data_IF_709757045412
#
_entry.id   IF_709757045412
#
_cell.length_a   1.000
_cell.length_b   1.000
_cell.length_c   1.000
_cell.angle_alpha   90.00
_cell.angle_beta   90.00
_cell.angle_gamma   90.00
#
_symmetry.space_group_name_H-M   'P 1'
#
loop_
_entity.id
_entity.type
_entity.pdbx_description
1 polymer ?
#
# COMPACT_ATOMS: atom_id res chain seq x y z
N UNK A 1 -35.17 -27.19 32.18
CA UNK A 1 -34.13 -27.34 30.91
C UNK A 1 -33.89 -25.70 30.58
N UNK A 2 -33.32 -25.00 31.00
CA UNK A 2 -33.38 -23.85 30.38
C UNK A 2 -32.04 -24.12 28.98
N UNK A 3 -31.78 -23.34 27.68
CA UNK A 3 -31.62 -23.08 26.70
C UNK A 3 -29.95 -23.34 27.01
N UNK A 4 -28.80 -23.50 26.27
CA UNK A 4 -27.46 -23.79 26.76
C UNK A 4 -27.08 -22.58 26.61
N UNK A 5 -26.27 -22.02 27.89
CA UNK A 5 -25.16 -20.78 27.31
C UNK A 5 -24.26 -21.22 26.21
N UNK A 6 -23.74 -20.34 25.80
CA UNK A 6 -22.42 -20.16 24.87
C UNK A 6 -21.00 -20.34 25.28
N UNK A 7 -20.33 -21.95 25.26
CA UNK A 7 -18.87 -21.68 25.78
C UNK A 7 -18.27 -20.20 25.90
N UNK A 8 -17.38 -19.74 26.95
CA UNK A 8 -16.95 -18.42 27.72
C UNK A 8 -15.43 -18.42 26.19
N UNK A 9 -15.48 -17.14 26.59
CA UNK A 9 -14.42 -16.57 25.69
C UNK A 9 -13.30 -16.82 25.98
N UNK A 10 -12.04 -17.69 24.89
CA UNK A 10 -11.45 -18.31 25.54
C UNK A 10 -10.07 -17.44 24.55
N UNK A 11 -9.44 -16.62 25.36
CA UNK A 11 -7.90 -15.84 25.13
C UNK A 11 -7.47 -15.48 23.61
N UNK A 12 -7.85 -14.23 23.77
CA UNK A 12 -7.21 -13.34 22.65
C UNK A 12 -5.78 -12.67 23.16
N UNK A 13 -4.44 -13.04 23.07
CA UNK A 13 -3.42 -12.68 23.67
C UNK A 13 -2.95 -11.28 23.52
N UNK A 14 -3.16 -10.86 21.94
CA UNK A 14 -2.26 -9.89 21.44
C UNK A 14 -3.38 -8.29 21.63
N UNK A 15 -4.31 -8.25 21.85
CA UNK A 15 -5.51 -6.85 22.32
C UNK A 15 -5.50 -6.36 23.33
N UNK A 16 -4.94 -7.16 23.95
CA UNK A 16 -5.28 -6.52 25.94
C UNK A 16 -4.49 -5.21 26.40
N UNK A 17 -3.51 -5.06 25.79
CA UNK A 17 -2.95 -3.90 25.81
C UNK A 17 -3.26 -2.63 24.96
N UNK A 18 -4.91 -2.55 24.41
CA UNK A 18 -5.37 -1.42 23.72
C UNK A 18 -4.80 0.08 24.31
N UNK A 19 -4.50 0.77 23.32
CA UNK A 19 -3.95 2.31 23.36
C UNK A 19 -5.61 3.00 23.65
N UNK A 20 -5.30 3.33 24.95
CA UNK A 20 -6.21 4.23 25.49
C UNK A 20 -6.27 5.84 24.53
N UNK A 21 -7.61 5.97 24.70
CA UNK A 21 -7.75 7.19 23.76
C UNK A 21 -7.52 8.73 24.27
N UNK A 22 -6.94 9.23 24.52
CA UNK A 22 -7.13 10.83 25.25
C UNK A 22 -8.25 11.52 24.77
N UNK A 23 -9.21 11.54 25.87
CA UNK A 23 -10.38 12.30 26.43
C UNK A 23 -10.16 13.80 25.86
N UNK A 24 -10.61 14.48 24.67
CA UNK A 24 -10.36 15.54 24.94
C UNK A 24 -12.02 16.20 25.27
N UNK A 25 -11.82 17.64 26.18
CA UNK A 25 -13.14 18.06 27.17
C UNK A 25 -13.55 19.44 25.74
N UNK A 26 -13.59 19.17 24.58
CA UNK A 26 -14.27 20.24 23.53
C UNK A 26 -14.76 19.30 22.31
N UNK A 27 -15.70 20.02 21.66
CA UNK A 27 -15.80 20.00 20.14
C UNK A 27 -15.22 20.55 19.21
N UNK A 28 -14.57 19.63 18.85
CA UNK A 28 -13.11 19.86 17.86
C UNK A 28 -12.58 18.70 17.23
N UNK A 29 -12.09 19.30 16.00
CA UNK A 29 -11.04 18.07 15.61
C UNK A 29 -9.50 18.36 16.47
N UNK A 30 -8.82 16.89 16.80
CA UNK A 30 -8.09 17.23 17.55
C UNK A 30 -6.66 16.52 17.64
N UNK A 31 -5.69 16.97 16.96
CA UNK A 31 -4.44 16.98 16.25
C UNK A 31 -3.70 15.71 17.18
N UNK A 32 -3.90 15.93 18.83
CA UNK A 32 -3.47 14.96 19.90
C UNK A 32 -4.07 13.65 19.75
N UNK A 33 -5.25 13.48 19.32
CA UNK A 33 -6.53 12.65 19.47
C UNK A 33 -5.96 11.61 18.03
N UNK A 34 -5.64 12.71 17.02
CA UNK A 34 -5.00 12.25 15.21
C UNK A 34 -3.96 11.39 15.48
N UNK A 35 -2.70 11.95 16.27
CA UNK A 35 -1.38 11.65 16.96
C UNK A 35 -1.94 9.74 17.51
N UNK A 36 -2.74 9.41 17.80
CA UNK A 36 -3.23 8.41 18.84
C UNK A 36 -3.83 7.28 17.83
N UNK A 37 -4.39 7.96 17.21
CA UNK A 37 -4.79 7.21 15.88
C UNK A 37 -4.35 6.68 14.78
N UNK A 38 -3.10 7.90 15.08
CA UNK A 38 -2.33 7.19 13.46
C UNK A 38 -1.37 5.90 14.16
N UNK A 39 -1.40 5.04 12.91
CA UNK A 39 -0.55 3.53 13.00
C UNK A 39 -1.13 2.76 12.09
N UNK A 40 -2.09 2.36 12.43
CA UNK A 40 -3.40 1.57 11.44
C UNK A 40 -2.70 1.93 10.01
N UNK A 41 -3.59 3.04 9.90
CA UNK A 41 -3.10 3.57 8.27
C UNK A 41 -1.74 3.61 7.69
N UNK A 42 -1.01 4.37 8.41
CA UNK A 42 0.66 4.26 8.03
C UNK A 42 0.97 2.75 7.50
N UNK A 43 0.56 1.70 9.14
CA UNK A 43 1.17 0.84 8.66
C UNK A 43 0.26 0.06 7.64
N UNK A 44 -0.55 0.06 7.14
CA UNK A 44 -1.48 -0.25 6.10
C UNK A 44 -0.42 0.14 4.88
N UNK A 45 -0.20 1.35 4.40
CA UNK A 45 0.51 2.06 3.52
C UNK A 45 1.59 1.74 3.27
N UNK A 46 2.36 1.27 4.37
CA UNK A 46 3.73 0.73 4.08
C UNK A 46 3.68 -0.85 2.70
N UNK A 47 2.42 -1.57 2.78
CA UNK A 47 2.38 -2.17 1.88
C UNK A 47 2.20 -2.15 0.77
N UNK A 48 1.44 -0.99 0.36
CA UNK A 48 1.57 -0.21 -1.14
C UNK A 48 2.68 0.31 -1.57
N UNK A 49 3.94 0.07 -1.03
CA UNK A 49 5.02 0.07 -1.15
C UNK A 49 6.04 -0.19 -0.61
N UNK A 50 5.80 -1.58 -1.01
CA UNK A 50 6.40 -2.50 -0.98
C UNK A 50 7.34 -2.91 -2.59
N UNK A 51 8.34 -3.65 -2.36
CA UNK A 51 9.46 -3.91 -3.19
C UNK A 51 8.57 -4.24 -4.62
N UNK A 52 7.38 -5.14 -4.55
CA UNK A 52 6.57 -5.85 -5.42
C UNK A 52 5.82 -5.02 -6.03
N UNK A 53 4.86 -3.95 -4.80
CA UNK A 53 4.37 -2.94 -5.87
C UNK A 53 5.04 -1.63 -6.55
N UNK A 54 6.28 -1.33 -6.16
CA UNK A 54 7.38 -0.59 -7.41
C UNK A 54 7.80 -0.87 -7.97
N UNK A 55 7.83 -2.26 -8.08
CA UNK A 55 8.21 -3.30 -9.67
C UNK A 55 7.06 -3.27 -10.34
N UNK A 56 6.10 -3.31 -9.97
CA UNK A 56 4.79 -3.12 -11.11
C UNK A 56 4.64 -1.92 -11.81
N UNK A 57 4.76 -0.85 -10.56
CA UNK A 57 4.77 0.69 -11.07
C UNK A 57 6.06 1.22 -12.25
N UNK A 58 7.18 0.63 -11.66
CA UNK A 58 8.42 0.66 -12.78
C UNK A 58 8.07 -0.02 -14.25
N UNK A 59 7.50 -1.47 -14.80
CA UNK A 59 7.69 -1.45 -15.39
C UNK A 59 6.19 -0.90 -16.63
N UNK A 60 5.02 -0.86 -15.47
CA UNK A 60 4.18 -0.12 -16.22
C UNK A 60 4.74 1.29 -16.82
N UNK A 61 5.40 2.27 -16.16
CA UNK A 61 5.97 3.47 -16.49
C UNK A 61 7.04 3.07 -17.44
N UNK A 62 7.58 2.30 -17.83
CA UNK A 62 8.47 1.65 -18.66
C UNK A 62 7.81 1.21 -19.98
N UNK A 63 6.89 0.63 -20.06
CA UNK A 63 6.30 0.32 -21.05
C UNK A 63 5.01 0.76 -21.55
N UNK A 64 4.21 1.54 -20.60
CA UNK A 64 3.07 2.18 -21.13
C UNK A 64 3.08 3.97 -20.85
N UNK A 65 4.21 4.34 -20.47
CA UNK A 65 4.62 5.66 -20.10
C UNK A 65 3.97 6.36 -18.76
N UNK A 66 3.10 7.56 -19.74
CA UNK A 66 2.58 8.49 -18.87
C UNK A 66 0.71 7.70 -19.38
N UNK A 67 0.18 6.89 -19.65
CA UNK A 67 -0.57 6.65 -20.49
C UNK A 67 -1.46 5.91 -19.23
N UNK A 68 -1.33 5.19 -18.19
CA UNK A 68 -1.68 3.98 -17.67
C UNK A 68 -1.39 5.15 -15.97
N UNK A 69 -1.51 6.21 -15.51
CA UNK A 69 -1.28 7.21 -15.03
C UNK A 69 -2.68 7.19 -14.50
N UNK A 70 -3.87 7.42 -14.98
CA UNK A 70 -5.16 7.29 -14.33
C UNK A 70 -5.64 6.07 -13.81
N UNK A 71 -5.10 5.02 -14.43
CA UNK A 71 -5.68 3.77 -13.94
C UNK A 71 -4.83 3.67 -12.58
N UNK A 72 -3.84 4.41 -12.26
CA UNK A 72 -3.20 4.94 -10.93
C UNK A 72 -3.85 5.58 -10.35
N UNK A 73 -4.16 6.46 -10.39
CA UNK A 73 -5.90 7.05 -9.71
C UNK A 73 -6.85 5.92 -9.57
N UNK A 74 -7.28 5.90 -10.44
CA UNK A 74 -8.66 5.34 -9.94
C UNK A 74 -8.60 3.86 -9.31
N UNK A 75 -7.24 3.37 -9.43
CA UNK A 75 -7.04 1.97 -8.43
C UNK A 75 -6.55 2.20 -7.16
N UNK A 76 -6.40 3.69 -6.87
CA UNK A 76 -5.82 4.01 -5.43
C UNK A 76 -7.60 4.35 -5.10
N UNK A 77 -7.97 5.28 -5.83
CA UNK A 77 -9.54 5.34 -5.51
C UNK A 77 -10.25 4.53 -4.85
N UNK A 78 -10.27 3.26 -5.82
CA UNK A 78 -10.68 1.87 -5.54
C UNK A 78 -10.60 1.20 -4.18
N UNK A 79 -8.97 1.38 -3.78
CA UNK A 79 -8.01 0.96 -2.99
C UNK A 79 -8.68 1.33 -1.64
N UNK A 80 -9.22 3.28 -1.61
CA UNK A 80 -9.70 4.01 -0.56
C UNK A 80 -11.13 3.27 -0.27
N UNK A 81 -11.70 2.97 -1.40
CA UNK A 81 -13.33 2.26 -1.13
C UNK A 81 -12.85 1.03 -0.34
N UNK A 82 -12.37 0.39 -0.54
CA UNK A 82 -11.95 -1.28 -0.37
C UNK A 82 -11.84 -0.73 1.50
N UNK A 83 -11.04 0.14 1.64
CA UNK A 83 -10.33 0.07 3.01
C UNK A 83 -11.43 1.05 3.75
N UNK A 84 -12.06 2.25 3.38
CA UNK A 84 -13.26 2.64 4.25
C UNK A 84 -14.24 1.30 4.87
N UNK A 85 -14.38 0.03 3.63
CA UNK A 85 -15.33 -0.51 3.91
C UNK A 85 -14.45 -1.71 4.93
N UNK A 86 -13.05 -1.93 4.68
CA UNK A 86 -13.12 -2.49 5.79
C UNK A 86 -13.01 -1.87 7.67
N UNK A 87 -12.15 -0.75 7.26
CA UNK A 87 -12.67 -0.12 8.45
C UNK A 87 -13.69 0.01 9.42
N UNK A 88 -14.93 0.39 8.42
CA UNK A 88 -15.98 0.20 9.05
C UNK A 88 -16.57 -1.15 9.33
N UNK A 89 -16.24 -2.07 8.79
CA UNK A 89 -16.75 -3.31 9.30
C UNK A 89 -15.65 -3.83 10.54
N UNK A 90 -14.42 -3.41 10.57
CA UNK A 90 -13.37 -3.82 11.73
C UNK A 90 -14.41 -2.97 13.05
N UNK A 91 -14.38 -1.94 13.16
CA UNK A 91 -15.10 -0.74 13.88
C UNK A 91 -16.39 -0.58 14.50
N UNK A 92 -17.01 -1.40 13.72
CA UNK A 92 -18.73 -1.71 13.92
C UNK A 92 -18.56 -2.80 14.41
N UNK A 93 -18.24 -4.25 13.57
CA UNK A 93 -18.33 -5.64 14.07
C UNK A 93 -17.72 -5.91 15.86
N UNK A 94 -16.40 -5.07 15.57
CA UNK A 94 -15.85 -5.64 16.44
C UNK A 94 -14.31 -6.72 16.15
N UNK A 95 -14.74 -7.43 14.95
CA UNK A 95 -14.37 -8.70 14.42
C UNK A 95 -13.39 -8.11 13.27
N UNK A 96 -12.20 -9.05 13.09
CA UNK A 96 -11.38 -8.48 11.86
C UNK A 96 -12.06 -9.63 10.51
N UNK A 97 -11.80 -9.03 9.53
CA UNK A 97 -12.28 -9.90 8.23
C UNK A 97 -12.43 -11.21 7.75
N UNK A 98 -10.94 -11.73 8.63
CA UNK A 98 -10.72 -13.09 8.40
C UNK A 98 -11.78 -13.89 9.75
N UNK A 99 -11.76 -13.33 10.79
CA UNK A 99 -12.70 -13.50 11.64
C UNK A 99 -14.08 -13.95 11.31
N UNK A 100 -14.48 -12.91 10.05
CA UNK A 100 -15.87 -13.22 9.53
C UNK A 100 -16.04 -14.25 8.70
N UNK A 101 -15.31 -14.11 8.06
CA UNK A 101 -14.92 -15.03 7.09
C UNK A 101 -14.88 -16.25 7.06
N UNK A 102 -14.00 -17.08 8.41
CA UNK A 102 -14.06 -18.51 8.99
C UNK A 102 -15.51 -18.33 9.94
N UNK A 103 -16.00 -17.74 10.25
CA UNK A 103 -17.16 -17.88 10.80
C UNK A 103 -18.73 -18.30 9.28
N UNK A 104 -18.94 -18.06 8.50
CA UNK A 104 -19.13 -17.95 7.22
C UNK A 104 -18.58 -19.27 6.19
N UNK A 105 -17.71 -19.68 6.64
CA UNK A 105 -16.85 -20.69 6.11
C UNK A 105 -15.64 -21.48 6.84
N UNK A 106 -16.12 -22.40 7.37
CA UNK A 106 -15.51 -23.44 7.97
C UNK A 106 -14.04 -24.15 6.93
N UNK A 107 -13.09 -23.43 6.71
CA UNK A 107 -11.62 -23.99 6.37
C UNK A 107 -10.95 -24.71 7.13
N UNK A 108 -10.69 -25.89 6.59
CA UNK A 108 -9.30 -26.80 7.19
C UNK A 108 -8.74 -26.47 7.81
N UNK A 109 -8.34 -26.56 9.37
CA UNK A 109 -7.22 -25.83 10.26
C UNK A 109 -6.02 -26.50 9.78
N UNK A 110 -5.50 -27.99 9.58
CA UNK A 110 -4.10 -28.04 9.34
C UNK A 110 -3.45 -27.15 8.48
N UNK A 111 -3.92 -26.67 7.36
CA UNK A 111 -2.82 -25.37 6.45
C UNK A 111 -2.64 -24.41 7.21
N UNK A 112 -3.77 -24.02 8.07
CA UNK A 112 -3.18 -22.16 9.39
C UNK A 112 -2.34 -22.76 10.27
N UNK A 113 -2.29 -24.17 11.03
CA UNK A 113 -1.07 -24.51 11.75
C UNK A 113 0.64 -24.35 11.61
N UNK A 114 0.82 -24.97 9.37
CA UNK A 114 1.86 -25.24 9.35
C UNK A 114 2.39 -23.82 9.15
N UNK A 115 1.64 -22.65 8.65
CA UNK A 115 2.08 -20.98 8.85
C UNK A 115 2.02 -20.69 9.58
N UNK A 116 1.33 -20.92 10.57
CA UNK A 116 1.42 -20.14 12.18
C UNK A 116 2.92 -20.65 12.93
N UNK A 117 3.35 -22.09 12.76
CA UNK A 117 4.43 -22.19 13.47
C UNK A 117 6.18 -21.39 12.90
N UNK A 118 5.70 -21.32 11.47
CA UNK A 118 6.58 -20.57 10.85
C UNK A 118 6.79 -18.87 11.48
N UNK A 119 5.57 -18.48 11.12
CA UNK A 119 5.06 -17.25 11.67
C UNK A 119 5.34 -17.00 12.79
N UNK A 120 5.05 -17.80 14.00
CA UNK A 120 5.16 -17.21 15.03
C UNK A 120 6.70 -17.44 15.61
N UNK A 121 7.83 -18.04 14.98
CA UNK A 121 8.81 -18.23 15.13
C UNK A 121 9.52 -17.07 14.70
N UNK A 122 9.05 -16.16 13.62
CA UNK A 122 9.39 -15.10 13.09
C UNK A 122 8.85 -13.92 14.35
N UNK A 123 7.61 -14.33 14.75
CA UNK A 123 6.92 -13.28 15.20
C UNK A 123 7.79 -12.20 17.02
N UNK A 124 8.05 -14.20 17.12
CA UNK A 124 8.63 -13.85 18.69
C UNK A 124 10.04 -13.23 18.35
N UNK A 125 10.95 -13.08 17.47
CA UNK A 125 11.91 -12.14 17.00
C UNK A 125 11.87 -11.03 17.30
N UNK A 126 10.70 -10.73 16.69
CA UNK A 126 10.03 -9.43 16.74
C UNK A 126 9.50 -8.52 18.00
N UNK A 127 8.80 -9.96 18.27
CA UNK A 127 7.97 -9.48 19.99
C UNK A 127 9.10 -9.02 21.17
N UNK A 128 10.32 -8.84 20.80
CA UNK A 128 11.38 -8.27 21.62
C UNK A 128 11.16 -6.74 21.51
N UNK A 129 10.64 -6.24 20.15
CA UNK A 129 11.05 -4.82 19.99
C UNK A 129 9.22 -4.25 19.86
N UNK A 130 8.73 -3.73 20.53
CA UNK A 130 7.76 -3.00 20.88
C UNK A 130 6.99 -2.43 19.32
N UNK A 131 6.14 -2.77 19.55
CA UNK A 131 5.40 -2.05 17.98
C UNK A 131 5.77 -0.23 17.39
N UNK A 132 5.67 0.35 18.48
CA UNK A 132 5.94 1.57 18.03
C UNK A 132 8.10 1.92 17.59
N UNK A 133 8.75 0.68 17.53
CA UNK A 133 9.98 0.57 17.26
C UNK A 133 9.39 0.78 15.79
N UNK A 134 8.90 -0.43 15.69
CA UNK A 134 8.72 -1.22 14.59
C UNK A 134 7.91 -0.60 13.66
N UNK A 135 7.34 0.58 13.80
CA UNK A 135 6.87 1.64 13.12
C UNK A 135 7.50 3.03 12.48
N UNK A 136 7.93 3.16 13.38
CA UNK A 136 9.23 3.89 13.59
C UNK A 136 10.35 3.92 12.43
N UNK A 137 10.74 2.88 12.59
CA UNK A 137 11.51 1.95 11.47
C UNK A 137 11.35 1.84 10.02
N UNK A 138 9.97 1.56 9.65
CA UNK A 138 9.25 1.66 8.54
C UNK A 138 8.94 3.05 8.19
N UNK A 139 8.66 3.82 8.94
CA UNK A 139 8.75 5.35 8.82
C UNK A 139 9.94 5.71 8.02
N UNK A 140 11.13 5.66 8.50
CA UNK A 140 12.03 6.21 8.11
C UNK A 140 12.63 5.39 6.44
N UNK A 141 12.10 4.41 6.47
CA UNK A 141 12.49 3.62 5.28
C UNK A 141 11.75 4.13 3.84
N UNK A 142 10.07 4.21 4.73
CA UNK A 142 9.23 5.34 3.34
C UNK A 142 9.69 6.63 3.17
N UNK A 143 10.58 7.45 4.42
CA UNK A 143 10.64 8.63 4.20
C UNK A 143 11.75 8.85 3.03
N UNK A 144 12.71 7.89 3.56
CA UNK A 144 14.06 7.36 2.25
C UNK A 144 13.65 7.24 1.03
N UNK A 145 12.80 6.87 0.34
CA UNK A 145 12.38 6.82 -0.63
C UNK A 145 11.34 7.55 -1.45
N UNK A 146 10.90 8.49 -0.46
CA UNK A 146 10.22 9.60 -1.13
C UNK A 146 10.85 10.76 -1.32
N UNK A 147 11.97 10.54 -0.32
CA UNK A 147 12.70 11.78 -0.67
C UNK A 147 13.35 11.27 -1.76
N UNK A 148 14.31 10.01 -2.24
CA UNK A 148 15.16 9.89 -3.13
C UNK A 148 14.23 9.79 -4.90
N UNK A 149 13.15 9.23 -4.72
CA UNK A 149 12.07 9.25 -5.90
C UNK A 149 11.17 10.98 -6.37
N UNK A 150 11.67 11.18 -5.47
CA UNK A 150 10.91 13.04 -5.40
C UNK A 150 11.94 13.68 -5.43
N UNK A 151 13.54 13.77 -5.34
CA UNK A 151 14.53 14.04 -6.07
C UNK A 151 14.92 13.88 -7.73
N UNK A 152 14.88 12.31 -7.70
CA UNK A 152 14.69 12.09 -9.15
C UNK A 152 13.79 12.59 -10.51
N UNK A 153 12.44 12.63 -9.84
CA UNK A 153 11.36 13.13 -10.42
C UNK A 153 11.26 14.74 -10.71
N UNK A 154 12.68 15.66 -9.29
CA UNK A 154 12.62 16.82 -9.56
C UNK A 154 13.66 17.00 -10.86
N UNK A 155 14.73 15.94 -10.96
CA UNK A 155 15.78 16.11 -11.81
C UNK A 155 15.58 15.88 -13.46
N UNK A 156 14.59 14.69 -13.12
CA UNK A 156 14.47 14.02 -14.69
C UNK A 156 13.90 15.23 -15.45
N UNK A 157 12.77 16.22 -14.63
CA UNK A 157 11.74 17.15 -15.10
C UNK A 157 10.95 16.71 -15.84
N UNK A 158 9.91 15.92 -15.67
CA UNK A 158 9.14 15.24 -16.73
C UNK A 158 7.82 16.32 -16.99
N UNK A 159 7.16 16.42 -18.42
CA UNK A 159 6.40 17.20 -18.51
C UNK A 159 5.39 17.33 -17.55
N UNK A 160 5.68 17.93 -16.93
CA UNK A 160 4.23 18.53 -16.01
C UNK A 160 2.64 17.92 -16.59
N UNK A 161 2.58 18.61 -18.02
CA UNK A 161 1.45 18.70 -18.10
C UNK A 161 0.81 17.16 -19.34
N UNK A 162 2.10 16.35 -19.76
CA UNK A 162 1.81 15.05 -20.26
C UNK A 162 1.29 14.13 -18.90
N UNK A 163 1.93 14.42 -17.86
CA UNK A 163 1.96 13.58 -16.47
C UNK A 163 0.33 13.44 -15.81
N UNK A 164 -0.12 15.34 -15.69
CA UNK A 164 -1.13 15.60 -15.43
C UNK A 164 -2.22 15.25 -16.32
N UNK A 165 -2.14 15.15 -18.11
CA UNK A 165 -3.21 15.07 -18.90
C UNK A 165 -3.49 13.44 -18.82
N UNK A 166 -2.16 12.51 -18.37
CA UNK A 166 -2.37 10.85 -18.17
C UNK A 166 -2.99 10.79 -16.51
N UNK A 167 -2.75 11.31 -15.97
CA UNK A 167 -3.90 11.20 -14.62
C UNK A 167 -5.33 11.84 -14.89
N UNK A 168 -5.28 12.62 -15.49
CA UNK A 168 -7.31 12.87 -15.70
C UNK A 168 -8.03 12.47 -16.78
N UNK A 169 -7.17 12.01 -17.95
CA UNK A 169 -7.69 11.39 -19.23
C UNK A 169 -7.89 10.11 -19.61
N UNK A 170 -8.43 9.35 -19.54
CA UNK A 170 -8.78 7.84 -19.28
C UNK A 170 -8.52 7.58 -20.81
N UNK A 171 -7.78 8.15 -21.67
CA UNK A 171 -7.44 8.07 -23.08
C UNK A 171 -6.25 7.46 -23.36
N UNK A 172 -5.60 6.15 -23.66
CA UNK A 172 -4.52 5.28 -24.46
C UNK A 172 -4.99 4.96 -26.26
N UNK A 173 -4.66 5.98 -26.89
CA UNK A 173 -4.17 5.64 -28.18
C UNK A 173 -3.17 4.38 -28.34
N UNK A 174 -3.72 3.57 -29.02
CA UNK A 174 -2.93 2.30 -29.53
C UNK A 174 -2.43 1.43 -28.43
N UNK A 175 -2.96 0.96 -27.54
CA UNK A 175 -3.33 0.45 -26.11
C UNK A 175 -3.31 -1.19 -26.96
N UNK A 176 -2.27 -1.72 -26.90
CA UNK A 176 -1.84 -3.39 -26.83
C UNK A 176 -2.34 -4.63 -25.87
N UNK A 177 -1.89 -5.78 -25.60
CA UNK A 177 -1.88 -6.70 -24.78
C UNK A 177 -1.17 -6.25 -23.80
N UNK A 178 0.14 -5.16 -23.73
CA UNK A 178 1.08 -5.20 -23.20
C UNK A 178 1.05 -4.43 -21.64
N UNK A 179 0.39 -3.29 -22.46
CA UNK A 179 -0.38 -2.04 -21.71
C UNK A 179 -1.36 -2.47 -20.77
N UNK A 180 -2.30 -3.22 -21.49
CA UNK A 180 -3.39 -3.73 -20.53
C UNK A 180 -3.01 -4.53 -19.35
N UNK A 181 -1.58 -5.93 -19.76
CA UNK A 181 -1.53 -6.62 -18.73
C UNK A 181 -0.56 -6.05 -17.16
N UNK A 182 -0.04 -4.56 -18.02
CA UNK A 182 0.57 -3.90 -16.94
C UNK A 182 -0.45 -2.84 -16.22
N UNK A 183 -1.54 -2.69 -16.87
CA UNK A 183 -2.87 -1.78 -16.43
C UNK A 183 -2.94 -3.00 -15.23
N UNK A 184 -3.60 -4.09 -15.75
CA UNK A 184 -4.34 -4.99 -14.17
C UNK A 184 -2.85 -4.91 -13.34
N UNK A 185 -1.58 -5.71 -13.67
CA UNK A 185 -0.83 -5.61 -12.69
C UNK A 185 -0.65 -4.59 -11.84
N UNK A 186 -0.52 -3.35 -12.32
CA UNK A 186 -1.08 -1.61 -11.55
C UNK A 186 -2.35 -1.82 -10.36
N UNK A 187 -3.35 -2.02 -11.05
CA UNK A 187 -4.50 -2.45 -10.35
C UNK A 187 -4.63 -3.60 -9.61
N UNK A 188 -3.48 -5.02 -9.34
CA UNK A 188 -3.39 -5.69 -8.34
C UNK A 188 -2.17 -5.54 -7.33
N UNK A 189 -1.14 -4.67 -8.00
CA UNK A 189 -0.71 -3.56 -7.16
C UNK A 189 -1.46 -2.79 -6.33
N UNK A 190 -2.33 -1.88 -6.39
CA UNK A 190 -2.81 -1.15 -5.44
C UNK A 190 -4.27 -1.74 -4.33
N UNK A 191 -4.81 -2.84 -4.98
CA UNK A 191 -6.11 -3.69 -4.49
C UNK A 191 -5.27 -4.72 -4.07
N UNK A 192 -4.43 -4.61 -3.02
CA UNK A 192 -3.84 -5.87 -2.11
C UNK A 192 -5.02 -6.06 -1.26
N UNK A 193 -5.21 -7.91 -1.42
CA UNK A 193 -6.39 -8.30 -0.47
C UNK A 193 -5.95 -8.53 0.99
N UNK A 194 -4.46 -8.91 1.23
CA UNK A 194 -4.05 -9.39 2.30
C UNK A 194 -3.83 -8.02 3.60
N UNK A 195 -3.66 -6.79 2.47
CA UNK A 195 -4.10 -5.49 3.54
C UNK A 195 -4.92 -5.11 3.53
N UNK A 196 -6.48 -5.94 3.05
CA UNK A 196 -7.91 -5.00 3.42
C UNK A 196 -8.18 -6.07 5.16
N UNK A 197 -7.82 -7.09 4.74
CA UNK A 197 -7.39 -8.06 6.22
C UNK A 197 -6.67 -7.50 7.11
N UNK A 198 -5.34 -6.92 7.01
CA UNK A 198 -4.53 -6.19 8.11
C UNK A 198 -5.38 -5.23 8.44
N UNK A 199 -5.67 -3.94 7.38
CA UNK A 199 -6.40 -2.78 8.17
C UNK A 199 -7.49 -3.30 8.80
N UNK A 200 -8.15 -3.94 8.39
CA UNK A 200 -9.27 -4.47 9.73
C UNK A 200 -9.44 -5.32 10.73
N UNK A 201 -7.85 -5.76 11.23
CA UNK A 201 -7.53 -6.05 12.05
C UNK A 201 -6.56 -5.04 13.02
N UNK A 202 -6.21 -4.34 12.24
CA UNK A 202 -5.68 -3.17 13.04
C UNK A 202 -6.71 -2.23 13.67
N UNK A 203 -7.30 -1.94 12.98
CA UNK A 203 -8.31 -0.88 14.01
C UNK A 203 -8.94 -1.35 15.20
N UNK A 204 -8.92 -2.36 15.88
CA UNK A 204 -9.07 -3.37 16.77
C UNK A 204 -8.30 -3.04 17.78
N UNK A 205 -7.03 -2.99 17.73
CA UNK A 205 -5.58 -2.04 18.21
C UNK A 205 -6.01 -1.17 19.35
N UNK A 206 -7.26 0.25 18.93
CA UNK A 206 -8.12 0.82 19.59
C UNK A 206 -9.18 0.47 20.30
N UNK A 207 -9.10 1.27 21.97
CA UNK A 207 -10.42 1.00 22.57
C UNK A 207 -11.38 2.00 21.98
N UNK A 208 -12.38 1.54 21.55
CA UNK A 208 -13.77 2.21 21.31
C UNK A 208 -14.79 1.30 22.12
N UNK A 209 -15.53 2.23 22.54
CA UNK A 209 -17.19 2.24 23.30
C UNK A 209 -17.84 2.15 22.00
N UNK A 210 -18.20 0.02 21.80
CA UNK A 210 -19.09 -0.02 20.66
C UNK A 210 -20.64 0.41 21.12
N UNK A 211 -20.77 0.46 22.17
CA UNK A 211 -22.51 0.71 23.02
C UNK A 211 -22.80 2.20 22.33
N UNK A 212 -21.86 2.72 22.31
CA UNK A 212 -21.97 4.52 21.78
C UNK A 212 -22.01 4.82 20.26
N UNK A 213 -23.13 4.94 19.49
CA UNK A 213 -22.86 5.43 17.82
C UNK A 213 -21.95 6.57 17.83
N UNK A 214 -21.91 7.46 18.71
CA UNK A 214 -21.09 8.90 18.33
C UNK A 214 -19.53 8.61 19.05
N UNK A 215 -19.43 7.81 19.57
CA UNK A 215 -17.92 7.00 19.48
C UNK A 215 -17.48 6.61 17.92
N UNK A 216 -17.88 5.76 17.95
CA UNK A 216 -18.21 4.29 16.53
C UNK A 216 -17.96 5.80 15.48
N UNK A 217 -18.62 6.66 14.99
CA UNK A 217 -18.73 7.58 13.79
C UNK A 217 -17.69 8.53 14.06
N UNK A 218 -17.07 8.91 15.29
CA UNK A 218 -15.75 10.02 15.43
C UNK A 218 -14.96 8.66 14.84
N UNK A 219 -14.70 7.65 15.26
CA UNK A 219 -13.29 6.67 15.48
C UNK A 219 -13.31 6.17 13.71
N UNK A 220 -14.34 5.87 13.16
CA UNK A 220 -14.29 5.82 11.53
C UNK A 220 -14.35 7.06 10.84
N UNK A 221 -14.38 8.15 11.39
CA UNK A 221 -14.10 9.53 10.63
C UNK A 221 -12.46 9.95 10.62
N UNK A 222 -11.94 9.66 11.73
CA UNK A 222 -10.41 9.42 12.17
C UNK A 222 -9.50 8.53 11.24
N UNK A 223 -10.26 7.84 11.30
CA UNK A 223 -9.08 6.55 10.58
C UNK A 223 -9.41 6.48 9.23
N UNK A 224 -10.74 6.93 8.56
CA UNK A 224 -10.67 7.19 7.19
C UNK A 224 -9.71 8.65 6.54
N UNK A 225 -9.48 9.51 7.66
CA UNK A 225 -8.90 10.31 7.48
C UNK A 225 -7.48 9.91 7.33
N UNK A 226 -6.68 9.67 8.34
CA UNK A 226 -5.66 8.87 8.55
C UNK A 226 -4.88 8.15 7.02
N UNK A 227 -6.20 7.17 6.72
CA UNK A 227 -5.65 5.91 5.35
C UNK A 227 -5.91 6.98 4.18
N UNK A 228 -6.77 7.93 4.22
CA UNK A 228 -6.83 9.17 3.15
C UNK A 228 -5.74 9.57 2.74
N UNK A 229 -4.72 10.23 3.76
CA UNK A 229 -3.49 10.74 4.26
C UNK A 229 -2.69 9.57 3.53
N UNK A 230 -2.58 8.70 4.33
CA UNK A 230 -1.30 7.67 4.04
C UNK A 230 -1.57 7.35 2.64
N UNK A 231 -2.52 6.59 1.93
CA UNK A 231 -2.87 6.39 0.73
C UNK A 231 -2.27 7.55 -0.65
N UNK A 232 -2.46 8.69 -0.33
CA UNK A 232 -2.32 9.96 -0.65
C UNK A 232 -0.95 10.04 -1.10
N UNK A 233 0.08 10.05 0.50
CA UNK A 233 0.93 9.86 0.42
C UNK A 233 1.65 8.93 -0.63
N UNK A 234 1.10 7.55 -0.56
CA UNK A 234 1.97 5.91 -1.24
C UNK A 234 1.30 6.69 -2.93
N UNK A 235 0.55 7.18 -3.22
CA UNK A 235 -0.30 7.61 -4.70
C UNK A 235 1.27 8.73 -5.19
N UNK A 236 1.36 9.36 -4.36
CA UNK A 236 2.31 10.49 -4.90
C UNK A 236 3.79 9.76 -5.36
N UNK A 237 4.18 9.09 -4.24
CA UNK A 237 5.33 8.08 -4.32
C UNK A 237 5.64 7.15 -5.46
N UNK A 238 4.42 6.33 -5.87
CA UNK A 238 3.83 5.40 -6.24
C UNK A 238 3.91 6.51 -8.68
N UNK A 239 3.14 7.65 -8.64
CA UNK A 239 3.15 8.42 -9.24
C UNK A 239 4.47 8.69 -9.46
N UNK A 240 5.31 9.47 -8.67
CA UNK A 240 6.67 9.58 -9.35
C UNK A 240 7.45 8.63 -9.74
N UNK A 241 7.49 7.34 -8.88
CA UNK A 241 8.18 6.10 -9.85
C UNK A 241 7.64 6.11 -11.26
N UNK A 242 6.47 5.56 -11.63
CA UNK A 242 5.78 5.75 -12.76
C UNK A 242 6.11 6.83 -13.65
N UNK A 243 6.68 8.02 -13.34
CA UNK A 243 6.67 9.25 -14.21
C UNK A 243 8.17 9.03 -14.16
N UNK A 244 9.41 8.76 -13.47
CA UNK A 244 11.06 9.01 -13.43
C UNK A 244 10.62 7.99 -14.34
N UNK A 245 10.24 6.33 -14.92
CA UNK A 245 10.50 5.49 -15.18
C UNK A 245 10.26 5.85 -16.89
N UNK A 246 8.55 6.29 -17.02
CA UNK A 246 8.23 6.32 -18.17
C UNK A 246 9.00 7.33 -19.10
N UNK A 247 9.45 8.89 -18.16
CA UNK A 247 10.34 9.72 -18.70
C UNK A 247 11.52 9.02 -19.32
N UNK A 248 12.61 8.41 -18.39
CA UNK A 248 13.60 7.55 -18.58
C UNK A 248 13.74 6.66 -19.83
N UNK A 249 12.27 5.36 -20.39
CA UNK A 249 12.47 4.19 -21.14
C UNK A 249 11.30 4.56 -21.98
N UNK A 250 10.34 5.01 -21.70
CA UNK A 250 9.43 4.80 -22.56
C UNK A 250 9.48 5.36 -24.50
N UNK A 251 9.64 4.19 -25.13
CA UNK A 251 9.83 4.69 -26.17
C UNK A 251 10.84 4.76 -26.95
N UNK A 252 12.64 4.67 -25.58
CA UNK A 252 13.73 4.84 -26.63
C UNK A 252 14.23 3.55 -26.76
N UNK A 253 15.06 3.87 -27.71
CA UNK A 253 16.17 2.46 -28.71
C UNK A 253 16.92 2.08 -27.57
N UNK A 254 17.70 1.12 -27.75
CA UNK A 254 18.56 0.14 -26.92
C UNK A 254 20.16 0.95 -26.73
N UNK A 255 20.05 1.73 -28.04
CA UNK A 255 21.28 2.18 -28.58
C UNK A 255 21.47 3.41 -28.31
N UNK A 256 20.43 4.00 -27.99
CA UNK A 256 20.44 5.39 -27.28
C UNK A 256 20.41 5.65 -25.97
N UNK A 257 20.38 4.37 -25.34
CA UNK A 257 20.13 3.86 -23.98
C UNK A 257 21.81 3.57 -23.48
N UNK A 258 22.28 2.79 -24.62
CA UNK A 258 23.62 1.79 -24.18
C UNK A 258 24.27 3.44 -24.56
N UNK A 259 24.19 4.18 -24.98
CA UNK A 259 25.44 5.15 -25.72
C UNK A 259 25.47 6.12 -24.17
N UNK A 260 24.29 6.82 -24.13
CA UNK A 260 23.92 7.32 -22.51
C UNK A 260 24.92 7.12 -20.88
N UNK A 261 24.48 5.45 -21.06
CA UNK A 261 25.58 4.61 -20.45
C UNK A 261 26.88 4.69 -20.21
N UNK A 262 27.69 4.23 -21.57
CA UNK A 262 28.84 4.42 -21.84
C UNK A 262 29.42 5.88 -21.31
N UNK A 263 28.46 6.92 -21.71
CA UNK A 263 29.34 8.32 -21.97
C UNK A 263 28.86 9.11 -20.04
N UNK A 264 28.46 8.14 -19.00
CA UNK A 264 27.77 8.48 -17.93
C UNK A 264 28.94 7.43 -16.97
N UNK A 265 29.10 7.78 -15.80
CA UNK A 265 29.76 7.10 -14.61
C UNK A 265 29.46 5.38 -14.53
N UNK A 266 28.45 5.03 -15.26
CA UNK A 266 27.16 3.80 -14.85
C UNK A 266 27.84 2.70 -16.12
N UNK A 267 28.52 3.05 -16.67
CA UNK A 267 29.39 2.09 -18.19
C UNK A 267 29.65 1.23 -17.48
N UNK A 268 29.30 0.21 -16.99
CA UNK A 268 29.47 -1.30 -15.91
C UNK A 268 28.29 -2.20 -16.63
N UNK A 269 26.90 -1.50 -16.75
CA UNK A 269 26.02 -1.63 -16.87
C UNK A 269 25.35 -1.43 -18.18
N UNK A 270 25.74 -0.66 -19.10
CA UNK A 270 25.74 -0.47 -20.54
C UNK A 270 25.62 -1.75 -20.85
N UNK A 271 26.18 -3.17 -21.11
CA UNK A 271 26.52 -4.38 -21.25
C UNK A 271 24.61 -5.00 -21.04
N UNK A 272 23.71 -4.48 -20.58
CA UNK A 272 22.52 -4.90 -20.15
C UNK A 272 21.64 -5.03 -21.56
N UNK A 273 21.90 -3.54 -21.97
CA UNK A 273 21.50 -2.94 -23.81
C UNK A 273 21.97 -3.43 -24.54
N UNK A 274 21.15 -4.61 -25.06
CA UNK A 274 22.17 -4.94 -26.55
C UNK A 274 21.94 -3.79 -27.34
N UNK A 275 23.30 -3.89 -28.26
CA UNK A 275 23.06 -2.43 -29.19
C UNK A 275 22.37 -2.96 -30.64
N UNK A 276 21.15 -2.53 -30.36
CA UNK A 276 20.16 -2.57 -31.47
C UNK A 276 18.97 -1.71 -31.52
N UNK A 277 18.52 -1.42 -32.70
CA UNK A 277 17.41 -0.49 -32.77
C UNK A 277 15.84 -0.70 -32.14
N UNK A 278 16.37 -1.66 -31.57
CA UNK A 278 14.42 -2.17 -30.81
C UNK A 278 14.33 -1.47 -29.72
N UNK A 279 13.26 -1.03 -29.52
CA UNK A 279 12.38 -0.39 -28.54
C UNK A 279 12.95 -1.16 -27.06
N UNK A 280 13.30 -0.59 -25.82
CA UNK A 280 13.98 -0.70 -24.89
C UNK A 280 12.78 -1.71 -24.26
N UNK A 281 12.63 -2.89 -23.84
CA UNK A 281 12.12 -3.51 -23.06
C UNK A 281 12.98 -3.58 -21.87
N UNK A 282 12.15 -3.08 -20.77
CA UNK A 282 12.57 -3.12 -19.18
C UNK A 282 11.67 -4.22 -18.69
N UNK A 283 12.87 -5.29 -18.74
CA UNK A 283 12.30 -6.91 -18.09
C UNK A 283 13.13 -6.60 -16.82
N UNK A 284 13.13 -6.37 -15.35
CA UNK A 284 13.55 -6.61 -13.92
C UNK A 284 14.44 -7.31 -13.94
N UNK A 285 13.48 -8.94 -14.49
CA UNK A 285 14.34 -10.07 -14.15
C UNK A 285 15.25 -10.42 -15.03
N UNK A 286 15.87 -9.74 -16.48
CA UNK A 286 16.86 -9.79 -17.17
C UNK A 286 18.42 -9.47 -16.11
N UNK A 287 18.06 -8.67 -15.57
CA UNK A 287 19.23 -8.49 -14.95
C UNK A 287 19.65 -6.81 -15.37
#
# INVERSE_FOLDING_TARGET
PGPPQPPGRTAQPYLDELVSIPKSSGPGFSLRKLWAFTGPGFLMSIAYLDPGNVESDLQCGAVAGFKLLWVLLWATVLGLLCQRLAIRLGVVTGKDLAEICHLYYPIPLWGGVLITIVDTLFFLFLDKYGLRKLEAFFGLLITIMALTFGYEYVVVRPAQLEVLRGIFLPYCPGCGREELLQAVGMVGAIIMPHNIFLHSSLVKTRAIDRSKKEEVREANTYFLGESCLALFVSFLINLFVVAVFGQAFYRQRNEDVHNKCINSSVSRYAGIFPLNNATVSVDIYQG
#
